data_IF_347571772358
#
_entry.id   IF_347571772358
#
_cell.length_a   1.000
_cell.length_b   1.000
_cell.length_c   1.000
_cell.angle_alpha   90.00
_cell.angle_beta   90.00
_cell.angle_gamma   90.00
#
_symmetry.space_group_name_H-M   'P 1'
#
loop_
_entity.id
_entity.type
_entity.pdbx_description
1 polymer ?
#
# COMPACT_ATOMS: atom_id res chain seq x y z
N UNK A 1 -52.14 -32.83 -36.05
CA UNK A 1 -51.61 -31.78 -34.79
C UNK A 1 -50.40 -32.17 -34.22
N UNK A 2 -49.33 -31.74 -34.72
CA UNK A 2 -48.20 -32.69 -33.59
C UNK A 2 -48.06 -31.71 -32.01
N UNK A 3 -48.51 -32.42 -31.27
CA UNK A 3 -48.41 -31.92 -29.81
C UNK A 3 -46.76 -31.89 -29.19
N UNK A 4 -45.96 -30.69 -29.23
CA UNK A 4 -44.72 -30.49 -28.87
C UNK A 4 -45.42 -30.65 -26.88
N UNK A 5 -44.92 -31.58 -26.67
CA UNK A 5 -44.20 -31.52 -25.08
C UNK A 5 -43.34 -30.77 -24.63
N UNK A 6 -43.58 -29.68 -24.00
CA UNK A 6 -43.19 -28.39 -23.57
C UNK A 6 -42.20 -29.48 -21.87
N UNK A 7 -40.67 -29.73 -22.58
CA UNK A 7 -40.20 -29.95 -20.94
C UNK A 7 -40.49 -28.74 -19.86
N UNK A 8 -41.41 -28.96 -18.63
CA UNK A 8 -40.24 -28.27 -17.89
C UNK A 8 -39.72 -28.65 -17.20
N UNK A 9 -38.82 -27.56 -16.41
CA UNK A 9 -37.48 -27.54 -15.76
C UNK A 9 -37.51 -28.53 -14.76
N UNK A 10 -36.61 -29.05 -13.77
CA UNK A 10 -36.87 -30.07 -12.59
C UNK A 10 -36.13 -28.94 -11.79
N UNK A 11 -37.24 -29.35 -10.29
CA UNK A 11 -36.63 -28.43 -9.07
C UNK A 11 -35.00 -29.21 -9.14
N UNK A 12 -34.65 -30.51 -9.09
CA UNK A 12 -33.19 -31.13 -9.16
C UNK A 12 -32.34 -30.27 -10.09
N UNK A 13 -32.23 -29.56 -11.26
CA UNK A 13 -31.58 -29.38 -11.81
C UNK A 13 -31.29 -28.27 -11.55
N UNK A 14 -32.62 -26.93 -10.52
CA UNK A 14 -32.31 -25.47 -10.75
C UNK A 14 -31.28 -25.83 -9.64
N UNK A 15 -31.08 -26.93 -8.37
CA UNK A 15 -31.12 -27.05 -7.05
C UNK A 15 -29.48 -27.18 -7.39
N UNK A 16 -29.40 -28.32 -8.23
CA UNK A 16 -27.29 -28.61 -8.55
C UNK A 16 -26.92 -26.97 -9.48
N UNK A 17 -27.51 -26.48 -10.41
CA UNK A 17 -26.94 -25.39 -10.86
C UNK A 17 -26.71 -24.53 -9.65
N UNK A 18 -27.20 -23.83 -8.83
CA UNK A 18 -27.18 -23.17 -7.75
C UNK A 18 -26.20 -23.60 -6.85
N UNK A 19 -26.13 -24.69 -6.59
CA UNK A 19 -24.49 -25.43 -5.95
C UNK A 19 -23.42 -25.58 -7.00
N UNK A 20 -23.64 -25.50 -8.25
CA UNK A 20 -22.23 -25.21 -8.61
C UNK A 20 -21.56 -23.62 -9.00
N UNK A 21 -22.95 -22.75 -9.46
CA UNK A 21 -22.61 -21.55 -9.09
C UNK A 21 -21.50 -21.40 -7.76
N UNK A 22 -22.16 -21.53 -6.98
CA UNK A 22 -21.72 -21.65 -5.50
C UNK A 22 -20.60 -21.78 -5.06
N UNK A 23 -19.86 -23.16 -5.34
CA UNK A 23 -18.74 -23.39 -5.85
C UNK A 23 -17.31 -22.52 -6.56
N UNK A 24 -18.17 -22.43 -7.79
CA UNK A 24 -17.18 -21.77 -8.66
C UNK A 24 -17.19 -19.73 -7.82
N UNK A 25 -18.44 -19.29 -7.61
CA UNK A 25 -18.24 -18.03 -7.18
C UNK A 25 -16.89 -17.92 -5.89
N UNK A 26 -17.18 -19.28 -5.03
CA UNK A 26 -16.27 -19.07 -3.87
C UNK A 26 -14.52 -18.91 -4.43
N UNK A 27 -14.20 -19.13 -5.34
CA UNK A 27 -12.52 -19.73 -5.79
C UNK A 27 -12.63 -18.23 -6.23
N UNK A 28 -13.53 -17.59 -7.53
CA UNK A 28 -13.18 -16.46 -7.85
C UNK A 28 -13.29 -15.35 -7.35
N UNK A 29 -14.03 -15.43 -6.16
CA UNK A 29 -14.09 -14.38 -5.33
C UNK A 29 -13.06 -14.53 -3.98
N UNK A 30 -11.82 -15.45 -3.88
CA UNK A 30 -10.61 -15.52 -3.18
C UNK A 30 -9.35 -14.96 -4.14
N UNK A 31 -9.43 -15.20 -5.48
CA UNK A 31 -8.63 -14.86 -6.24
C UNK A 31 -8.41 -13.48 -6.67
N UNK A 32 -9.66 -12.99 -6.12
CA UNK A 32 -10.32 -11.38 -6.75
C UNK A 32 -9.87 -10.38 -5.28
N UNK A 33 -9.73 -10.62 -4.33
CA UNK A 33 -9.30 -10.02 -3.19
C UNK A 33 -7.52 -9.99 -2.80
N UNK A 34 -6.91 -10.81 -3.35
CA UNK A 34 -5.44 -11.25 -3.70
C UNK A 34 -5.10 -9.96 -4.96
N UNK A 35 -5.87 -9.79 -6.04
CA UNK A 35 -5.56 -9.31 -7.18
C UNK A 35 -6.12 -7.94 -7.14
N UNK A 36 -6.86 -7.54 -6.02
CA UNK A 36 -7.45 -5.96 -5.76
C UNK A 36 -6.53 -5.51 -4.73
N UNK A 37 -5.66 -6.45 -3.90
CA UNK A 37 -4.90 -5.90 -2.40
C UNK A 37 -3.55 -5.56 -3.44
N UNK A 38 -3.19 -6.46 -4.38
CA UNK A 38 -1.97 -6.07 -5.43
C UNK A 38 -2.38 -5.19 -6.00
N UNK A 39 -3.53 -4.24 -6.79
CA UNK A 39 -3.37 -3.66 -6.97
C UNK A 39 -3.14 -2.17 -6.56
N UNK A 40 -3.95 -2.36 -5.22
CA UNK A 40 -3.56 -1.35 -4.25
C UNK A 40 -2.12 -0.76 -3.77
N UNK A 41 -1.26 -2.14 -3.74
CA UNK A 41 0.10 -1.74 -3.44
C UNK A 41 0.71 -1.25 -4.35
N UNK A 42 -0.04 -1.89 -5.78
CA UNK A 42 0.82 -1.04 -7.05
C UNK A 42 0.56 0.55 -6.97
N UNK A 43 -0.07 0.92 -6.20
CA UNK A 43 -1.09 2.68 -6.13
C UNK A 43 0.02 3.21 -4.88
N UNK A 44 0.20 1.89 -3.91
CA UNK A 44 1.26 3.00 -3.07
C UNK A 44 2.42 3.39 -3.49
N UNK A 45 2.75 2.39 -4.21
CA UNK A 45 4.30 2.10 -4.58
C UNK A 45 4.55 3.41 -5.37
N UNK A 46 3.10 3.73 -6.54
CA UNK A 46 3.75 4.76 -7.56
C UNK A 46 3.07 6.16 -6.47
N UNK A 47 2.87 6.20 -5.62
CA UNK A 47 2.29 7.29 -4.47
C UNK A 47 4.01 7.72 -3.96
N UNK A 48 4.66 6.60 -3.73
CA UNK A 48 5.91 6.92 -3.19
C UNK A 48 7.05 7.34 -4.19
N UNK A 49 7.17 6.48 -5.02
CA UNK A 49 7.56 6.69 -6.15
C UNK A 49 7.58 8.22 -6.63
N UNK A 50 6.34 9.00 -6.53
CA UNK A 50 6.21 10.35 -7.23
C UNK A 50 6.81 11.32 -5.95
N UNK A 51 6.36 10.89 -4.79
CA UNK A 51 6.93 11.82 -3.61
C UNK A 51 8.39 11.72 -3.66
N UNK A 52 9.05 11.10 -4.21
CA UNK A 52 10.28 10.86 -4.03
C UNK A 52 10.93 12.03 -5.19
N UNK A 53 10.15 12.15 -6.24
CA UNK A 53 10.37 13.59 -7.27
C UNK A 53 9.99 14.54 -6.44
N UNK A 54 8.94 14.46 -5.85
CA UNK A 54 8.22 15.71 -5.18
C UNK A 54 9.57 16.53 -3.92
N UNK A 55 9.99 15.13 -3.14
CA UNK A 55 10.83 15.60 -2.23
C UNK A 55 12.38 16.31 -2.59
N UNK A 56 12.94 15.61 -4.34
CA UNK A 56 13.84 16.79 -4.84
C UNK A 56 13.68 18.02 -5.71
N UNK A 57 12.58 18.31 -5.69
CA UNK A 57 11.67 19.76 -6.25
C UNK A 57 11.88 20.70 -5.24
N UNK A 58 11.29 19.80 -3.69
CA UNK A 58 11.40 20.66 -2.47
C UNK A 58 13.05 21.22 -2.09
N UNK A 59 13.91 20.23 -1.89
CA UNK A 59 15.36 20.59 -2.18
C UNK A 59 16.25 21.48 -2.86
N UNK A 60 15.67 21.15 -4.07
CA UNK A 60 15.65 22.48 -4.73
C UNK A 60 15.43 23.87 -4.58
N UNK A 61 13.83 23.90 -4.07
CA UNK A 61 13.27 25.20 -3.99
C UNK A 61 14.02 25.69 -2.32
N UNK A 62 14.04 24.77 -1.71
CA UNK A 62 13.96 25.12 -0.32
C UNK A 62 16.00 25.82 0.32
N UNK A 63 16.54 25.78 -1.14
CA UNK A 63 17.85 26.44 -0.77
C UNK A 63 18.66 25.13 -0.47
N UNK A 64 18.42 23.59 -0.93
CA UNK A 64 19.17 22.63 -0.99
C UNK A 64 19.71 21.95 0.38
N UNK A 65 17.73 21.81 0.58
CA UNK A 65 17.72 21.24 2.27
C UNK A 65 16.44 20.39 2.13
N UNK A 66 16.46 18.93 2.99
CA UNK A 66 15.31 18.57 2.81
C UNK A 66 14.52 18.71 4.38
N UNK A 67 14.78 19.69 4.87
CA UNK A 67 13.81 20.44 6.30
C UNK A 67 12.24 20.89 5.35
N UNK A 68 11.30 20.42 5.78
CA UNK A 68 10.06 20.64 5.46
C UNK A 68 9.50 19.82 4.40
N UNK A 69 9.87 18.60 3.88
CA UNK A 69 9.64 17.64 2.86
C UNK A 69 8.59 16.91 3.49
N UNK A 70 8.33 16.43 4.36
CA UNK A 70 7.04 16.00 4.97
C UNK A 70 5.92 16.62 5.32
N UNK A 71 6.28 18.35 5.07
CA UNK A 71 5.22 19.13 5.66
C UNK A 71 4.69 20.01 4.15
N UNK A 72 5.37 19.27 2.82
CA UNK A 72 4.84 20.28 1.54
C UNK A 72 3.77 19.30 1.07
N UNK A 73 2.69 20.34 0.97
CA UNK A 73 1.56 20.40 0.55
C UNK A 73 0.93 19.08 -0.69
N UNK A 74 2.04 18.80 -1.64
CA UNK A 74 1.91 17.58 -2.37
C UNK A 74 2.36 16.26 -2.05
N UNK A 75 3.36 16.20 -1.05
CA UNK A 75 4.16 15.42 -0.36
C UNK A 75 2.94 14.74 0.62
N UNK A 76 2.22 15.40 1.43
CA UNK A 76 1.28 15.02 1.87
C UNK A 76 0.06 14.09 1.38
N UNK A 77 -0.11 15.05 0.60
CA UNK A 77 -1.36 14.29 -0.58
C UNK A 77 -0.93 12.97 -1.40
N UNK A 78 0.10 12.81 -1.44
CA UNK A 78 0.90 11.57 -1.68
C UNK A 78 1.05 10.44 -0.53
N UNK A 79 1.24 10.86 0.38
CA UNK A 79 1.64 10.21 1.68
C UNK A 79 -0.05 10.01 2.22
N UNK A 80 -1.46 10.37 1.94
CA UNK A 80 -2.79 10.47 2.22
C UNK A 80 -2.92 9.54 1.19
N UNK A 81 -2.59 9.58 -0.02
CA UNK A 81 -2.65 8.36 -1.23
C UNK A 81 -2.47 7.05 -0.84
N UNK A 82 -0.82 7.27 -0.24
CA UNK A 82 -0.80 5.38 -0.09
C UNK A 82 -1.78 5.03 0.91
N UNK A 83 -1.81 6.30 2.16
CA UNK A 83 -2.76 5.52 3.27
C UNK A 83 -4.23 5.36 2.35
N UNK A 84 -4.77 6.05 2.10
CA UNK A 84 -5.88 5.88 1.12
C UNK A 84 -6.11 4.15 0.76
N UNK A 85 -5.39 4.00 -0.51
CA UNK A 85 -5.01 2.82 -0.86
C UNK A 85 -4.87 1.18 0.23
N UNK A 86 -4.73 1.61 1.55
CA UNK A 86 -4.68 0.48 1.88
C UNK A 86 -5.77 0.02 2.48
N UNK A 87 -6.08 -1.44 2.54
CA UNK A 87 -7.67 -2.27 3.15
C UNK A 87 -7.72 -2.39 4.32
N UNK A 88 -6.84 -1.91 4.83
CA UNK A 88 -7.22 -1.61 6.74
C UNK A 88 -8.13 -0.54 7.44
N UNK A 89 -9.13 -0.43 8.31
CA UNK A 89 -9.97 0.16 8.69
C UNK A 89 -8.53 1.33 9.85
N UNK A 90 -9.10 2.85 9.66
CA UNK A 90 -8.29 3.64 10.37
C UNK A 90 -6.97 4.16 10.11
N UNK A 91 -7.24 4.44 8.85
CA UNK A 91 -5.58 5.42 7.66
C UNK A 91 -5.45 6.49 8.38
N UNK A 92 -3.83 6.30 9.24
CA UNK A 92 -3.40 7.22 9.52
C UNK A 92 -2.07 7.66 9.25
N UNK A 93 -1.96 9.12 8.67
CA UNK A 93 -0.78 9.04 8.35
C UNK A 93 0.06 9.97 9.39
N UNK A 94 1.53 9.53 9.82
CA UNK A 94 2.46 9.98 10.44
C UNK A 94 3.55 10.98 9.99
N UNK A 95 3.69 12.76 10.02
CA UNK A 95 4.57 13.28 9.17
C UNK A 95 5.39 13.64 10.26
N UNK A 96 5.86 13.10 11.44
CA UNK A 96 7.04 13.52 12.40
C UNK A 96 7.38 12.01 13.03
N UNK A 97 8.33 11.43 12.70
CA UNK A 97 9.04 10.76 13.19
C UNK A 97 9.03 9.21 12.71
N UNK A 98 9.26 8.27 13.75
CA UNK A 98 9.57 6.67 13.36
C UNK A 98 7.92 6.41 13.51
N UNK A 99 7.86 5.56 12.23
CA UNK A 99 6.58 4.91 12.06
C UNK A 99 5.76 3.83 13.36
N UNK A 100 4.04 3.36 13.10
CA UNK A 100 4.15 2.11 13.29
C UNK A 100 3.63 0.99 12.18
N UNK A 101 2.94 -0.07 13.03
CA UNK A 101 3.21 -1.14 11.85
C UNK A 101 1.96 -1.05 11.03
N UNK A 102 0.93 0.20 11.21
CA UNK A 102 -0.56 0.39 10.34
C UNK A 102 -0.06 1.54 9.79
N UNK A 103 1.15 2.35 9.97
CA UNK A 103 0.90 3.81 9.51
C UNK A 103 2.31 4.53 8.56
N UNK A 104 1.22 4.74 7.60
CA UNK A 104 2.24 5.61 6.79
C UNK A 104 2.98 6.93 7.22
N UNK A 105 4.45 6.50 7.32
CA UNK A 105 5.31 7.54 7.91
C UNK A 105 6.34 8.41 7.00
N UNK A 106 6.42 9.86 7.24
CA UNK A 106 7.47 10.49 6.63
C UNK A 106 8.30 11.12 7.79
N UNK A 107 9.44 11.25 7.66
CA UNK A 107 10.52 11.72 8.60
C UNK A 107 11.56 13.24 7.87
N UNK A 108 11.76 14.14 8.16
CA UNK A 108 12.60 15.03 7.52
C UNK A 108 13.57 15.85 8.20
N UNK A 109 14.83 15.98 7.97
CA UNK A 109 15.99 16.80 8.48
C UNK A 109 16.02 17.65 7.70
N UNK A 110 17.52 18.38 7.93
CA UNK A 110 18.16 19.37 7.01
C UNK A 110 19.03 18.50 5.83
N UNK A 111 19.64 17.71 6.26
CA UNK A 111 20.10 16.57 5.50
C UNK A 111 19.46 15.32 4.42
N UNK A 112 18.50 15.04 5.07
CA UNK A 112 17.94 13.51 4.70
C UNK A 112 16.54 13.70 4.90
N UNK A 113 15.53 13.00 4.46
CA UNK A 113 14.55 12.01 4.40
C UNK A 113 14.34 10.97 4.16
N UNK A 114 13.28 10.25 4.68
CA UNK A 114 12.18 8.96 4.30
C UNK A 114 11.33 8.98 4.02
N UNK A 115 10.23 8.05 3.88
CA UNK A 115 8.90 7.76 4.34
C UNK A 115 8.87 6.63 3.75
N UNK A 116 7.73 6.08 4.48
CA UNK A 116 7.10 4.46 4.41
C UNK A 116 5.66 4.36 4.62
N UNK A 117 5.38 3.11 3.36
CA UNK A 117 3.71 3.05 3.45
C UNK A 117 3.78 1.29 3.53
N UNK A 118 2.75 1.28 4.98
CA UNK A 118 2.75 0.10 5.08
C UNK A 118 1.74 -0.76 3.86
N UNK A 119 2.54 -1.89 3.34
CA UNK A 119 1.61 -2.89 1.98
C UNK A 119 0.33 -3.98 2.23
N UNK A 120 -0.11 -4.13 1.50
CA UNK A 120 -2.02 -4.93 2.27
C UNK A 120 -1.03 -6.30 1.80
N UNK A 121 -0.34 -6.96 0.96
CA UNK A 121 0.06 -7.77 0.68
C UNK A 121 1.31 -8.09 1.70
N UNK A 122 1.39 -8.52 2.93
CA UNK A 122 2.61 -8.92 3.57
C UNK A 122 3.20 -9.96 2.89
N UNK A 123 4.34 -9.37 2.27
CA UNK A 123 5.36 -10.19 2.04
C UNK A 123 6.94 -10.34 2.94
N UNK A 124 7.41 -11.48 2.95
CA UNK A 124 8.08 -12.43 3.79
C UNK A 124 9.99 -12.48 2.99
N UNK A 125 10.94 -12.18 3.91
CA UNK A 125 12.08 -12.84 3.66
C UNK A 125 12.29 -14.14 4.11
N UNK A 126 11.65 -15.53 3.49
CA UNK A 126 11.43 -16.87 4.53
C UNK A 126 10.94 -17.30 4.81
N UNK A 127 9.38 -17.52 5.31
CA UNK A 127 8.37 -18.15 5.11
C UNK A 127 7.50 -17.45 6.53
N UNK A 128 7.67 -16.63 7.20
CA UNK A 128 6.30 -15.60 8.18
C UNK A 128 6.05 -14.31 7.95
N UNK A 129 4.96 -14.15 7.93
CA UNK A 129 3.70 -13.20 7.83
C UNK A 129 4.50 -12.17 8.85
N UNK A 130 4.83 -11.25 8.50
CA UNK A 130 5.78 -9.90 9.27
C UNK A 130 4.86 -8.33 8.11
N UNK A 131 4.19 -7.74 8.52
CA UNK A 131 4.06 -6.41 8.04
C UNK A 131 5.19 -5.80 6.87
N UNK A 132 5.22 -5.88 5.39
CA UNK A 132 5.63 -5.54 4.84
C UNK A 132 5.41 -3.80 4.44
N UNK A 133 6.80 -3.00 4.05
CA UNK A 133 6.84 -1.56 3.97
C UNK A 133 7.37 -1.40 2.89
N UNK A 134 6.93 -0.24 1.82
CA UNK A 134 7.38 0.33 1.20
C UNK A 134 8.05 1.44 1.64
N UNK A 135 9.42 1.41 0.95
CA UNK A 135 10.05 2.33 1.79
C UNK A 135 10.90 3.32 0.98
N UNK A 136 10.96 4.50 0.86
CA UNK A 136 12.37 5.22 0.06
C UNK A 136 12.72 6.14 1.00
N UNK A 137 13.79 7.29 0.64
CA UNK A 137 14.53 7.54 1.43
C UNK A 137 15.41 8.98 0.49
N UNK A 138 16.13 9.72 1.21
CA UNK A 138 17.71 10.66 0.08
C UNK A 138 18.44 10.17 -0.27
N UNK A 139 18.64 8.89 0.63
CA UNK A 139 19.62 8.01 -0.10
C UNK A 139 19.78 7.55 -1.94
N UNK A 140 18.30 7.64 -2.11
CA UNK A 140 17.70 6.67 -3.51
C UNK A 140 17.17 5.32 -2.79
N UNK A 141 17.30 4.92 -2.00
CA UNK A 141 16.46 3.76 -1.64
C UNK A 141 15.11 3.61 -1.90
N UNK A 142 14.36 2.71 -2.23
CA UNK A 142 13.06 2.14 -3.05
C UNK A 142 12.89 0.62 -2.78
N UNK A 143 12.42 -0.21 -1.74
CA UNK A 143 12.01 -0.99 -1.54
C UNK A 143 11.35 -1.74 -0.53
N UNK A 144 11.14 -2.97 -0.25
CA UNK A 144 10.15 -3.57 0.62
C UNK A 144 11.00 -3.76 2.18
N UNK A 145 10.88 -3.24 3.07
CA UNK A 145 10.92 -3.38 4.38
C UNK A 145 10.54 -3.81 5.21
N UNK A 146 11.27 -4.62 6.13
CA UNK A 146 9.87 -5.54 7.24
C UNK A 146 10.04 -4.81 9.00
N UNK A 147 11.17 -3.59 8.98
CA UNK A 147 10.89 -2.72 9.86
C UNK A 147 9.63 -1.74 9.66
N UNK A 148 8.88 -1.54 11.05
CA UNK A 148 7.64 -0.06 10.40
C UNK A 148 8.67 0.72 10.73
N UNK A 149 9.75 1.12 11.36
CA UNK A 149 10.71 2.48 11.74
C UNK A 149 11.12 3.14 10.82
N UNK A 150 11.10 4.46 10.74
CA UNK A 150 12.58 4.89 9.64
C UNK A 150 13.09 5.45 11.22
N UNK A 151 14.98 5.46 10.57
CA UNK A 151 15.86 5.68 11.45
C UNK A 151 15.72 7.53 11.48
N UNK A 152 15.02 7.89 12.54
CA UNK A 152 14.54 8.99 12.91
C UNK A 152 15.97 9.78 14.23
N UNK A 153 15.97 8.73 14.89
CA UNK A 153 16.29 8.83 16.70
C UNK A 153 17.52 9.89 16.18
N UNK A 154 17.47 10.76 16.63
CA UNK A 154 18.01 12.31 17.59
C UNK A 154 19.22 12.51 16.64
N UNK A 155 19.63 14.11 16.50
CA UNK A 155 20.70 15.00 16.34
C UNK A 155 21.41 14.61 15.33
N UNK A 156 21.59 13.36 14.20
CA UNK A 156 22.77 13.01 13.57
C UNK A 156 22.10 12.62 11.98
N UNK A 157 22.31 13.53 11.28
CA UNK A 157 22.39 13.41 9.62
C UNK A 157 21.44 12.36 8.92
N UNK A 158 20.63 11.28 9.67
CA UNK A 158 20.63 9.97 8.26
C UNK A 158 19.47 9.82 8.42
N UNK A 159 18.41 10.36 7.56
CA UNK A 159 16.77 9.89 7.60
C UNK A 159 16.68 8.92 6.89
N UNK A 160 16.66 7.66 6.95
CA UNK A 160 16.94 6.69 6.12
C UNK A 160 15.92 5.20 6.10
N UNK A 161 15.82 4.54 5.00
CA UNK A 161 14.84 3.64 5.31
C UNK A 161 15.32 2.45 6.16
N UNK A 162 15.45 1.54 7.28
CA UNK A 162 15.65 0.31 8.13
C UNK A 162 15.25 -1.38 7.41
#
# INVERSE_FOLDING_TARGET
>A
MKKTLQRGFTLIELLVVIAIIGILAAVVLASLNDARDGGQDASIKQSMGNLRSQAELNYNQAGYTYAGVCSESQVQSLLEAAANNRSETGKTVNYTGVGAADTVTCADNASGYAANAPLNIQWDNGGVMTTAFWCVDSTGFSGTTTAATIDATGAAEDVTCL
#
